data_IF_725066443327
#
_entry.id   IF_725066443327
#
_cell.length_a   1.000
_cell.length_b   1.000
_cell.length_c   1.000
_cell.angle_alpha   90.00
_cell.angle_beta   90.00
_cell.angle_gamma   90.00
#
_symmetry.space_group_name_H-M   'P 1'
#
loop_
_entity.id
_entity.type
_entity.pdbx_description
1 polymer ?
#
# COMPACT_ATOMS: atom_id res chain seq x y z
N UNK A 1 -26.53 1.12 -0.96
CA UNK A 1 -24.99 1.50 -1.58
C UNK A 1 -23.86 0.80 -1.66
N UNK A 2 -23.22 0.15 -2.36
CA UNK A 2 -21.94 -0.19 -2.46
C UNK A 2 -21.04 0.42 -2.47
N UNK A 3 -20.19 0.81 -0.61
CA UNK A 3 -19.01 1.23 -1.37
C UNK A 3 -17.81 0.91 -1.59
N UNK A 4 -17.65 -0.70 -1.67
CA UNK A 4 -16.54 -1.31 -1.90
C UNK A 4 -16.35 -1.41 -3.64
N UNK A 5 -18.09 -1.40 -4.56
CA UNK A 5 -17.76 -1.08 -6.02
C UNK A 5 -17.87 0.33 -6.36
N UNK A 6 -17.80 1.09 -5.74
CA UNK A 6 -17.37 2.53 -5.70
C UNK A 6 -16.23 2.82 -6.09
N UNK A 7 -15.14 2.50 -4.70
CA UNK A 7 -14.02 1.86 -4.47
C UNK A 7 -13.08 1.45 -5.91
N UNK A 8 -14.08 0.17 -6.21
CA UNK A 8 -13.26 -0.71 -7.35
C UNK A 8 -13.46 0.43 -8.66
N UNK A 9 -14.62 1.43 -8.68
CA UNK A 9 -14.37 1.60 -10.01
C UNK A 9 -13.35 3.18 -10.02
N UNK A 10 -12.79 3.22 -8.93
CA UNK A 10 -11.30 4.23 -8.70
C UNK A 10 -10.17 3.80 -9.81
N UNK A 11 -10.23 4.11 -10.79
CA UNK A 11 -8.77 3.43 -11.41
C UNK A 11 -7.13 4.09 -11.71
N UNK A 12 -7.50 5.79 -10.72
CA UNK A 12 -6.88 6.60 -10.71
C UNK A 12 -6.91 7.02 -9.19
N UNK A 13 -5.59 6.25 -8.09
CA UNK A 13 -5.84 6.26 -7.24
C UNK A 13 -4.74 7.75 -6.40
N UNK A 14 -4.30 8.36 -7.45
CA UNK A 14 -3.03 9.34 -7.32
C UNK A 14 -3.77 10.24 -6.73
N UNK A 15 -2.86 11.12 -5.54
CA UNK A 15 -3.01 12.41 -5.01
C UNK A 15 -2.31 13.01 -5.68
N UNK A 16 -1.04 12.88 -6.49
CA UNK A 16 -0.08 13.56 -6.57
C UNK A 16 0.29 13.13 -8.30
N UNK A 17 -0.16 14.48 -9.35
CA UNK A 17 0.68 13.72 -10.64
C UNK A 17 1.98 14.73 -10.88
N UNK A 18 2.70 14.07 -11.45
CA UNK A 18 4.05 15.31 -11.91
C UNK A 18 3.87 14.97 -13.54
N UNK A 19 4.38 16.42 -14.11
CA UNK A 19 4.18 16.99 -15.30
C UNK A 19 6.09 17.34 -15.89
N UNK A 20 6.54 17.26 -16.78
CA UNK A 20 7.32 17.52 -17.08
C UNK A 20 7.37 19.42 -17.62
N UNK A 21 8.24 20.12 -16.63
CA UNK A 21 7.54 21.36 -17.72
C UNK A 21 8.51 21.96 -18.56
N UNK A 22 9.32 21.01 -19.18
CA UNK A 22 9.89 21.19 -20.51
C UNK A 22 11.45 22.12 -20.55
N UNK A 23 11.78 22.41 -19.22
CA UNK A 23 12.87 23.02 -19.04
C UNK A 23 14.13 22.15 -17.95
N UNK A 24 13.63 21.15 -17.66
CA UNK A 24 14.34 20.34 -16.29
C UNK A 24 13.51 20.41 -15.52
N UNK A 25 12.54 21.02 -14.95
CA UNK A 25 11.83 20.93 -13.91
C UNK A 25 10.43 19.63 -13.88
N UNK A 26 10.20 19.12 -12.14
CA UNK A 26 8.68 18.81 -12.27
C UNK A 26 7.77 19.22 -11.52
N UNK A 27 6.47 19.27 -12.65
CA UNK A 27 5.46 20.59 -12.23
C UNK A 27 4.71 19.36 -11.18
N UNK A 28 3.90 19.68 -10.38
CA UNK A 28 3.06 18.96 -9.08
C UNK A 28 2.14 19.50 -9.14
N UNK A 29 1.37 18.71 -9.53
CA UNK A 29 -0.30 18.73 -9.09
C UNK A 29 -0.75 18.32 -8.13
N UNK A 30 -1.18 18.85 -7.24
CA UNK A 30 -2.11 17.90 -6.24
C UNK A 30 -3.13 17.82 -6.50
N UNK A 31 -3.82 16.68 -6.71
CA UNK A 31 -5.37 16.24 -6.86
C UNK A 31 -6.15 16.46 -5.81
N UNK A 32 -7.28 17.30 -6.10
CA UNK A 32 -8.27 17.20 -5.12
C UNK A 32 -9.40 16.48 -5.70
N UNK A 33 -10.08 16.06 -5.09
CA UNK A 33 -11.80 15.08 -5.09
C UNK A 33 -12.73 16.17 -4.96
N UNK A 34 -13.38 16.53 -6.04
CA UNK A 34 -14.30 17.37 -6.13
C UNK A 34 -15.61 16.52 -5.41
N UNK A 35 -15.20 15.84 -5.00
CA UNK A 35 -17.31 15.47 -4.82
C UNK A 35 -16.12 14.04 -4.14
N UNK A 36 -17.27 14.22 -2.17
CA UNK A 36 -16.68 13.22 -1.42
C UNK A 36 -16.86 12.07 -1.98
N UNK A 37 -18.12 11.54 -2.36
CA UNK A 37 -17.95 10.79 -3.00
C UNK A 37 -17.22 9.62 -3.88
N UNK A 38 -16.00 10.53 -4.22
CA UNK A 38 -14.97 10.04 -4.89
C UNK A 38 -13.78 9.92 -4.34
N UNK A 39 -13.91 10.45 -3.42
CA UNK A 39 -12.53 10.52 -2.38
C UNK A 39 -12.25 8.83 -1.96
N UNK A 40 -11.21 8.26 -2.08
CA UNK A 40 -11.16 7.18 -1.62
C UNK A 40 -10.98 7.04 0.07
N UNK A 41 -10.35 8.52 0.85
CA UNK A 41 -10.63 8.10 1.78
C UNK A 41 -11.76 8.32 3.01
N UNK A 42 -12.97 8.55 2.06
CA UNK A 42 -14.28 8.77 2.40
C UNK A 42 -14.76 7.32 2.17
N UNK A 43 -14.45 6.70 1.12
CA UNK A 43 -14.65 5.60 0.58
C UNK A 43 -14.51 4.54 1.83
N UNK A 44 -13.27 4.45 2.53
CA UNK A 44 -12.53 3.45 3.08
C UNK A 44 -13.48 3.90 4.48
N UNK A 45 -13.64 5.00 4.62
CA UNK A 45 -14.06 5.54 5.84
C UNK A 45 -15.47 4.93 6.03
N UNK A 46 -16.44 4.83 4.80
CA UNK A 46 -17.72 3.89 4.88
C UNK A 46 -17.90 2.80 4.30
N UNK A 47 -16.47 1.93 3.87
CA UNK A 47 -17.01 0.63 4.42
C UNK A 47 -16.45 0.34 5.47
N UNK A 48 -15.61 0.96 6.59
CA UNK A 48 -15.89 0.35 7.58
C UNK A 48 -16.95 0.88 8.79
N UNK A 49 -17.56 2.02 8.53
CA UNK A 49 -19.07 2.20 9.20
C UNK A 49 -19.76 1.49 8.92
N UNK A 50 -20.20 0.34 7.45
CA UNK A 50 -21.04 -0.29 6.70
C UNK A 50 -20.45 -2.00 6.83
N UNK A 51 -19.12 -1.84 8.04
CA UNK A 51 -18.79 -3.43 8.17
C UNK A 51 -18.66 -3.76 6.74
N UNK A 52 -18.06 -3.17 5.26
CA UNK A 52 -18.13 -3.55 4.33
C UNK A 52 -17.17 -4.62 3.78
N UNK A 53 -16.33 -5.12 4.99
CA UNK A 53 -14.28 -5.58 4.92
C UNK A 53 -14.60 -6.50 3.79
N UNK A 54 -15.58 -7.79 4.15
CA UNK A 54 -15.31 -9.27 3.56
C UNK A 54 -15.36 -8.77 1.74
N UNK A 55 -16.50 -7.68 1.23
CA UNK A 55 -16.43 -7.62 0.32
C UNK A 55 -15.35 -6.70 -0.38
N UNK A 56 -14.54 -5.88 0.20
CA UNK A 56 -13.30 -5.01 -0.04
C UNK A 56 -12.20 -6.17 0.23
N UNK A 57 -11.83 -6.80 1.05
CA UNK A 57 -10.63 -7.82 0.97
C UNK A 57 -11.06 -8.93 -0.40
N UNK A 58 -12.41 -8.73 -0.72
CA UNK A 58 -12.63 -9.86 -2.32
C UNK A 58 -12.00 -9.10 -3.38
N UNK A 59 -12.37 -8.21 -3.35
CA UNK A 59 -12.12 -6.80 -4.52
C UNK A 59 -10.45 -6.52 -4.55
N UNK A 60 -9.94 -6.36 -3.74
CA UNK A 60 -8.69 -5.99 -3.84
C UNK A 60 -7.27 -6.79 -4.24
N UNK A 61 -8.28 -8.36 -3.81
CA UNK A 61 -7.14 -9.67 -4.67
C UNK A 61 -7.27 -9.54 -5.73
N UNK A 62 -8.21 -8.97 -6.64
CA UNK A 62 -8.43 -8.42 -8.20
C UNK A 62 -7.55 -7.52 -8.40
N UNK A 63 -6.85 -6.50 -7.96
CA UNK A 63 -6.21 -5.14 -7.84
C UNK A 63 -5.01 -5.85 -8.29
N UNK A 64 -4.06 -4.81 -9.09
CA UNK A 64 -2.72 -5.24 -9.04
C UNK A 64 -2.30 -4.30 -7.49
N UNK A 65 -1.33 -4.93 -7.50
CA UNK A 65 -0.40 -4.18 -5.95
C UNK A 65 0.14 -2.58 -6.61
N UNK A 66 0.03 -2.00 -7.42
CA UNK A 66 0.60 -0.54 -7.90
C UNK A 66 -0.61 0.28 -6.80
N UNK A 67 -2.31 -0.49 -7.42
CA UNK A 67 -3.33 0.39 -7.20
C UNK A 67 -3.56 0.11 -5.45
N UNK A 68 -3.35 -0.70 -5.12
CA UNK A 68 -2.95 -1.14 -3.32
C UNK A 68 -2.04 0.18 -2.98
N UNK A 69 -0.53 0.01 -3.40
CA UNK A 69 0.03 0.69 -2.50
C UNK A 69 -0.62 2.43 -2.71
N UNK A 70 -0.74 2.87 -4.01
CA UNK A 70 -1.65 4.28 -3.68
C UNK A 70 -2.98 4.22 -2.75
N UNK A 71 -4.00 3.24 -2.76
CA UNK A 71 -4.89 3.03 -2.18
C UNK A 71 -4.76 3.52 -0.45
N UNK A 72 -3.32 2.35 -0.32
CA UNK A 72 -2.44 2.80 1.14
C UNK A 72 -2.89 4.20 1.72
N UNK A 73 -2.45 5.22 1.11
CA UNK A 73 -2.00 6.84 0.99
C UNK A 73 -3.18 7.32 1.57
N UNK A 74 -4.59 6.52 1.23
CA UNK A 74 -5.88 7.46 1.70
C UNK A 74 -6.10 6.85 3.09
N UNK A 75 -5.67 5.37 3.69
CA UNK A 75 -5.77 5.06 4.86
C UNK A 75 -5.93 6.22 6.45
N UNK A 76 -6.79 6.51 7.09
CA UNK A 76 -6.13 7.17 8.19
C UNK A 76 -5.35 6.59 9.10
N UNK A 77 -4.02 7.12 9.35
CA UNK A 77 -3.08 6.51 10.00
C UNK A 77 -3.42 6.50 11.57
N UNK A 78 -4.07 7.30 12.38
CA UNK A 78 -4.95 7.65 13.46
C UNK A 78 -6.01 6.79 13.53
N UNK A 79 -6.66 5.77 12.93
CA UNK A 79 -7.68 4.68 13.41
C UNK A 79 -7.48 3.36 13.21
N UNK A 80 -8.03 2.58 13.97
CA UNK A 80 -7.64 1.55 14.26
C UNK A 80 -8.17 0.00 13.01
N UNK A 81 -9.01 0.51 12.68
CA UNK A 81 -9.43 0.07 11.37
C UNK A 81 -8.67 -0.41 10.26
N UNK A 82 -7.85 1.05 10.00
CA UNK A 82 -6.41 0.93 9.34
C UNK A 82 -5.32 0.09 9.43
N UNK A 83 -5.24 -0.33 10.64
CA UNK A 83 -3.83 -1.04 11.16
C UNK A 83 -4.64 -2.83 11.00
N UNK A 84 -6.02 -3.03 11.34
CA UNK A 84 -6.87 -3.93 11.43
C UNK A 84 -6.41 -4.83 9.87
N UNK A 85 -6.89 -3.46 8.54
CA UNK A 85 -6.62 -3.77 7.64
C UNK A 85 -5.32 -4.03 6.58
N UNK A 86 -4.27 -3.35 7.16
CA UNK A 86 -2.98 -3.35 6.49
C UNK A 86 -2.56 -4.96 7.40
N UNK A 87 -2.76 -5.24 8.44
CA UNK A 87 -2.37 -6.68 9.00
C UNK A 87 -2.94 -7.94 8.03
N UNK A 88 -4.14 -7.62 7.64
CA UNK A 88 -5.29 -8.51 6.56
C UNK A 88 -4.72 -8.62 5.44
N UNK A 89 -3.82 -7.36 4.45
CA UNK A 89 -3.60 -7.53 3.20
C UNK A 89 -2.02 -7.80 3.10
N UNK A 90 -1.52 -7.53 4.07
CA UNK A 90 -0.26 -7.95 4.59
C UNK A 90 -0.52 -9.70 4.51
N UNK A 91 -1.57 -10.48 4.74
CA UNK A 91 -1.97 -12.13 4.79
C UNK A 91 -2.67 -12.57 3.30
N UNK A 92 -3.37 -11.39 2.98
CA UNK A 92 -3.51 -11.51 0.95
C UNK A 92 -2.86 -11.55 0.28
N UNK A 93 -1.58 -10.81 -0.19
CA UNK A 93 -0.29 -10.57 -0.76
C UNK A 93 0.42 -11.00 -0.25
N UNK A 94 1.45 -11.19 -1.16
CA UNK A 94 2.84 -12.26 -1.45
C UNK A 94 3.61 -11.16 -1.71
N UNK A 95 3.70 -10.44 -2.17
CA UNK A 95 4.43 -9.37 -3.35
C UNK A 95 5.54 -9.20 -1.98
N UNK A 96 6.75 -9.17 -2.18
CA UNK A 96 7.89 -8.74 -1.55
C UNK A 96 8.19 -7.15 -1.46
N UNK A 97 7.83 -6.26 -2.57
CA UNK A 97 7.78 -5.12 -2.65
C UNK A 97 6.92 -4.16 -1.60
N UNK A 98 5.47 -5.01 -1.60
CA UNK A 98 4.45 -4.96 -0.82
C UNK A 98 4.70 -4.97 0.55
N UNK A 99 4.85 -6.05 0.92
CA UNK A 99 5.44 -6.10 2.15
C UNK A 99 6.49 -5.15 2.59
N UNK A 100 7.68 -5.01 1.77
CA UNK A 100 8.63 -3.84 2.65
C UNK A 100 8.14 -2.68 2.18
N UNK A 101 7.09 -1.92 1.61
CA UNK A 101 6.37 -0.58 1.26
C UNK A 101 5.59 -0.73 2.65
N UNK A 102 4.74 -1.53 2.90
CA UNK A 102 3.76 -1.29 4.18
C UNK A 102 4.83 -1.68 5.62
N UNK A 103 5.65 -2.25 5.55
CA UNK A 103 6.35 -2.45 6.67
C UNK A 103 7.13 -1.99 7.06
N UNK A 104 8.10 -0.77 6.41
CA UNK A 104 8.77 0.44 6.42
C UNK A 104 7.72 1.76 7.35
N UNK A 105 6.72 1.44 6.62
CA UNK A 105 5.19 2.71 7.47
C UNK A 105 4.98 2.22 8.79
N UNK A 106 5.13 0.85 9.04
CA UNK A 106 4.99 -0.01 10.47
C UNK A 106 4.69 0.63 11.33
N UNK A 107 5.46 1.62 11.52
CA UNK A 107 5.81 2.99 12.94
C UNK A 107 4.65 3.82 12.33
N UNK A 108 3.91 4.21 11.56
CA UNK A 108 2.95 5.14 11.78
C UNK A 108 1.86 4.74 11.78
N UNK A 109 1.33 3.47 11.82
CA UNK A 109 -0.21 2.63 12.28
C UNK A 109 -0.43 3.14 13.70
N UNK A 110 -1.69 2.85 13.75
CA UNK A 110 -2.48 2.97 15.24
C UNK A 110 -2.22 2.10 16.12
N UNK A 111 -1.38 2.30 16.66
CA UNK A 111 -1.26 1.37 18.00
C UNK A 111 -1.67 1.60 19.52
N UNK A 112 -2.73 0.66 20.08
CA UNK A 112 -2.96 0.83 21.04
C UNK A 112 -2.77 0.12 22.24
N UNK A 113 -3.29 -0.20 23.74
CA UNK A 113 -2.76 -1.43 24.53
C UNK A 113 -4.13 -2.39 23.93
N UNK A 114 -4.87 -2.17 23.07
CA UNK A 114 -5.81 -3.71 22.75
C UNK A 114 -4.86 -4.37 21.50
N UNK A 115 -3.82 -3.73 21.27
CA UNK A 115 -3.19 -3.99 19.97
C UNK A 115 -2.19 -4.93 19.42
N UNK A 116 -1.81 -5.57 20.57
CA UNK A 116 -0.84 -6.63 21.26
C UNK A 116 -0.77 -7.99 20.51
N UNK A 117 -2.06 -8.46 20.02
CA UNK A 117 -2.25 -9.72 19.37
C UNK A 117 -2.08 -9.25 17.67
N UNK A 118 -2.64 -7.62 17.24
CA UNK A 118 -1.96 -7.50 15.86
C UNK A 118 -0.48 -7.63 15.58
N UNK A 119 0.38 -6.60 16.59
CA UNK A 119 1.46 -6.82 16.44
C UNK A 119 2.36 -8.44 16.63
N UNK A 120 1.93 -9.29 17.31
CA UNK A 120 2.26 -10.29 17.36
C UNK A 120 1.94 -11.34 15.58
N UNK A 121 0.91 -10.90 15.22
CA UNK A 121 0.48 -11.50 13.66
C UNK A 121 1.44 -10.64 12.84
N UNK A 122 1.85 -9.40 13.06
CA UNK A 122 2.85 -8.80 12.09
C UNK A 122 4.05 -8.86 12.32
N UNK A 123 5.01 -9.40 13.61
CA UNK A 123 5.72 -10.19 13.79
C UNK A 123 6.16 -11.19 13.00
N UNK A 124 4.87 -12.29 13.14
CA UNK A 124 4.95 -13.12 12.39
C UNK A 124 5.33 -13.75 11.47
N UNK A 125 4.49 -12.42 10.59
CA UNK A 125 4.19 -12.10 8.44
C UNK A 125 5.86 -11.87 9.00
N UNK A 126 6.21 -10.75 9.11
CA UNK A 126 7.91 -10.40 9.01
C UNK A 126 8.86 -11.29 9.20
N UNK A 127 8.76 -12.33 10.35
CA UNK A 127 9.54 -13.39 10.12
C UNK A 127 9.18 -14.50 9.39
N UNK A 128 8.58 -14.87 8.61
CA UNK A 128 8.16 -15.49 7.47
C UNK A 128 8.78 -14.92 6.24
N UNK A 129 8.17 -13.93 6.14
CA UNK A 129 9.15 -13.50 4.76
C UNK A 129 10.83 -13.17 4.78
N UNK A 130 10.82 -13.13 6.09
CA UNK A 130 12.35 -13.09 6.05
C UNK A 130 13.27 -14.79 6.16
N UNK A 131 12.88 -15.54 6.54
CA UNK A 131 12.81 -16.60 6.47
C UNK A 131 12.93 -17.13 5.17
N UNK A 132 12.46 -17.08 4.61
CA UNK A 132 11.73 -17.44 2.83
C UNK A 132 13.12 -17.04 1.97
N UNK A 133 13.90 -15.98 2.55
CA UNK A 133 15.10 -15.65 1.39
C UNK A 133 16.33 -16.45 1.88
N UNK A 134 16.69 -16.86 0.68
CA UNK A 134 18.09 -17.70 0.70
C UNK A 134 19.02 -16.27 0.71
N UNK A 135 19.75 -16.67 1.28
CA UNK A 135 21.33 -15.45 1.10
C UNK A 135 21.62 -15.48 -0.51
N UNK A 136 21.89 -16.50 -1.11
CA UNK A 136 21.90 -16.30 -2.67
C UNK A 136 20.71 -15.60 -3.10
N UNK A 137 19.48 -15.85 -3.11
CA UNK A 137 18.54 -14.75 -3.51
C UNK A 137 19.16 -13.58 -3.23
N UNK A 138 19.39 -12.95 -2.20
CA UNK A 138 19.58 -11.35 -1.78
C UNK A 138 20.90 -11.09 -3.00
N UNK A 139 21.91 -12.01 -2.56
CA UNK A 139 23.14 -11.73 -3.46
C UNK A 139 23.08 -11.63 -4.99
N UNK A 140 22.02 -12.61 -5.42
CA UNK A 140 21.75 -12.06 -6.81
C UNK A 140 21.07 -10.67 -6.94
N UNK A 141 20.14 -10.43 -6.24
CA UNK A 141 19.88 -9.30 -6.40
C UNK A 141 20.61 -7.87 -6.09
N UNK A 142 21.31 -8.00 -5.21
CA UNK A 142 22.50 -7.13 -4.97
C UNK A 142 23.93 -7.17 -6.41
N UNK A 143 23.48 -7.88 -6.87
CA UNK A 143 24.42 -8.10 -8.04
C UNK A 143 23.65 -7.12 -9.35
N UNK A 144 22.27 -7.64 -9.63
CA UNK A 144 21.40 -7.42 -10.48
C UNK A 144 21.58 -5.61 -10.82
N UNK A 145 21.44 -4.97 -9.06
CA UNK A 145 21.29 -3.65 -9.00
C UNK A 145 22.98 -2.99 -9.14
N UNK A 146 23.55 -3.95 -8.77
CA UNK A 146 24.57 -3.09 -9.21
C UNK A 146 25.28 -2.87 -10.91
N UNK A 147 24.48 -4.39 -11.37
CA UNK A 147 24.91 -4.11 -13.05
C UNK A 147 23.84 -3.15 -13.54
N UNK A 148 22.89 -3.08 -13.26
CA UNK A 148 21.76 -1.75 -13.57
C UNK A 148 22.25 -0.22 -13.80
N UNK A 149 23.13 -0.08 -12.54
CA UNK A 149 23.54 0.93 -12.35
C UNK A 149 24.90 1.04 -13.18
N UNK A 150 25.88 0.24 -13.28
CA UNK A 150 26.71 0.31 -13.86
C UNK A 150 26.39 0.77 -15.27
N UNK A 151 25.45 -0.39 -15.86
CA UNK A 151 24.94 0.17 -17.00
C UNK A 151 24.23 1.58 -17.55
N UNK A 152 23.85 2.41 -16.39
CA UNK A 152 23.51 3.30 -16.96
C UNK A 152 23.93 4.63 -16.41
N UNK A 153 25.38 4.48 -15.97
CA UNK A 153 26.48 4.81 -15.99
C UNK A 153 27.00 4.98 -17.62
N UNK A 154 27.11 4.46 -18.16
CA UNK A 154 27.99 3.90 -19.62
C UNK A 154 27.33 4.73 -20.78
N UNK A 155 26.34 5.47 -20.17
CA UNK A 155 25.31 6.23 -21.30
C UNK A 155 25.38 7.45 -20.94
#
# INVERSE_FOLDING_TARGET
MNYVDLLAECDDLRTVILHPDGYGHVQVEERFFGNEQEDPGYLLRKIAETNQWDGFYTMVKNKPVSWLSELIQHFPMDKPYSTKCFIKLLTLRSERDFYMFMISHAHEWYWDENSQELKNQLISIINTCLISESPESIEAEILADQLEWFQMRQK
#
